data_IF_747836822380
#
_entry.id   IF_747836822380
#
_cell.length_a   1.000
_cell.length_b   1.000
_cell.length_c   1.000
_cell.angle_alpha   90.00
_cell.angle_beta   90.00
_cell.angle_gamma   90.00
#
_symmetry.space_group_name_H-M   'P 1'
#
loop_
_entity.id
_entity.type
_entity.pdbx_description
1 polymer ?
#
# COMPACT_ATOMS: atom_id res chain seq x y z
N UNK A 1 -33.71 -39.92 15.73
CA UNK A 1 -33.45 -39.59 14.32
C UNK A 1 -32.05 -39.11 14.01
N UNK A 2 -30.88 -39.45 14.09
CA UNK A 2 -29.69 -38.85 13.72
C UNK A 2 -29.72 -38.39 12.19
N UNK A 3 -29.50 -37.21 11.96
CA UNK A 3 -29.16 -36.72 10.37
C UNK A 3 -28.07 -37.18 9.76
N UNK A 4 -28.53 -37.67 8.24
CA UNK A 4 -27.71 -38.62 7.98
C UNK A 4 -25.76 -37.87 7.71
N UNK A 5 -24.56 -37.99 8.07
CA UNK A 5 -23.68 -37.19 8.15
C UNK A 5 -22.98 -37.10 7.12
N UNK A 6 -23.62 -35.72 6.37
CA UNK A 6 -23.23 -35.25 5.47
C UNK A 6 -21.53 -35.01 5.66
N UNK A 7 -20.88 -35.65 4.26
CA UNK A 7 -19.68 -35.17 4.06
C UNK A 7 -19.29 -33.95 4.43
N UNK A 8 -18.52 -33.19 4.84
CA UNK A 8 -17.96 -31.36 4.77
C UNK A 8 -17.35 -32.05 3.78
N UNK A 9 -18.03 -30.58 2.75
CA UNK A 9 -17.18 -30.06 1.84
C UNK A 9 -15.60 -29.73 2.56
N UNK A 10 -14.23 -29.91 1.12
CA UNK A 10 -13.33 -29.93 0.96
C UNK A 10 -12.77 -28.36 1.47
N UNK A 11 -13.49 -27.56 1.14
CA UNK A 11 -13.47 -25.90 1.58
C UNK A 11 -13.81 -25.39 3.03
N UNK A 12 -14.84 -26.65 3.66
CA UNK A 12 -15.46 -26.05 4.71
C UNK A 12 -13.90 -27.38 5.78
N UNK A 13 -13.55 -28.35 5.61
CA UNK A 13 -12.17 -28.89 6.02
C UNK A 13 -11.19 -28.38 6.59
N UNK A 14 -10.83 -27.70 5.22
CA UNK A 14 -9.76 -26.57 5.45
C UNK A 14 -9.99 -26.11 6.44
N UNK A 15 -11.23 -24.96 6.01
CA UNK A 15 -11.31 -23.68 7.01
C UNK A 15 -11.71 -24.42 8.35
N UNK A 16 -11.93 -25.39 8.72
CA UNK A 16 -11.71 -25.57 10.21
C UNK A 16 -10.30 -26.08 10.25
N UNK A 17 -9.39 -26.90 9.79
CA UNK A 17 -8.02 -27.18 9.90
C UNK A 17 -7.48 -25.55 10.19
N UNK A 18 -7.44 -24.64 9.28
CA UNK A 18 -7.31 -23.20 9.22
C UNK A 18 -7.73 -22.53 10.96
N UNK A 19 -9.09 -22.43 11.07
CA UNK A 19 -9.28 -22.07 12.11
C UNK A 19 -8.49 -22.40 13.64
N UNK A 20 -8.43 -23.80 13.46
CA UNK A 20 -7.38 -24.84 14.58
C UNK A 20 -6.37 -24.65 14.77
N UNK A 21 -5.49 -23.62 13.38
CA UNK A 21 -4.54 -23.77 13.58
C UNK A 21 -3.27 -24.61 12.87
N UNK A 22 -3.90 -26.02 12.20
CA UNK A 22 -3.50 -27.34 11.92
C UNK A 22 -2.69 -27.33 10.59
N UNK A 23 -1.93 -26.75 10.56
CA UNK A 23 -0.97 -26.59 9.45
C UNK A 23 -0.57 -27.87 8.87
N UNK A 24 -0.38 -28.74 9.24
CA UNK A 24 -0.26 -30.20 8.68
C UNK A 24 -1.27 -31.01 7.93
N UNK A 25 -2.29 -30.49 9.17
CA UNK A 25 -4.04 -31.34 8.23
C UNK A 25 -4.26 -30.23 7.09
N UNK A 26 -3.94 -29.10 6.66
CA UNK A 26 -4.47 -28.20 5.91
C UNK A 26 -3.15 -28.65 4.88
N UNK A 27 -1.94 -29.24 4.88
CA UNK A 27 -1.24 -29.30 3.84
C UNK A 27 -1.89 -31.11 3.32
N UNK A 28 -1.78 -32.31 4.13
CA UNK A 28 -2.63 -33.13 4.34
C UNK A 28 -3.74 -33.20 2.73
N UNK A 29 -4.65 -32.19 3.37
CA UNK A 29 -5.80 -32.09 2.28
C UNK A 29 -5.85 -31.51 1.04
N UNK A 30 -4.83 -30.40 1.05
CA UNK A 30 -4.28 -29.74 -0.06
C UNK A 30 -3.82 -30.75 -1.30
N UNK A 31 -2.46 -32.29 -0.39
CA UNK A 31 -1.48 -32.43 -1.23
C UNK A 31 -2.96 -33.95 -1.83
N UNK A 32 -4.46 -34.24 -0.96
CA UNK A 32 -4.73 -35.10 -1.58
C UNK A 32 -5.91 -34.09 -3.02
N UNK A 33 -6.47 -33.05 -2.48
CA UNK A 33 -7.13 -32.58 -3.43
C UNK A 33 -6.29 -30.90 -3.85
N UNK A 34 -5.07 -32.05 -4.92
CA UNK A 34 -4.39 -30.71 -5.31
C UNK A 34 -4.53 -29.61 -6.48
N UNK A 35 -5.94 -29.52 -7.23
CA UNK A 35 -7.02 -29.40 -7.75
C UNK A 35 -7.85 -28.31 -7.12
N UNK A 36 -7.68 -28.35 -5.92
CA UNK A 36 -8.97 -27.24 -5.53
C UNK A 36 -8.28 -26.09 -5.41
N UNK A 37 -8.83 -25.06 -5.91
CA UNK A 37 -8.68 -23.63 -6.02
C UNK A 37 -9.38 -22.82 -5.05
N UNK A 38 -8.31 -21.73 -4.61
CA UNK A 38 -9.00 -20.77 -3.28
C UNK A 38 -10.05 -19.59 -3.98
N UNK A 39 -10.32 -19.59 -4.80
CA UNK A 39 -10.72 -18.51 -5.87
C UNK A 39 -12.04 -18.40 -4.99
N UNK A 40 -12.87 -18.88 -4.46
CA UNK A 40 -13.93 -18.25 -3.80
C UNK A 40 -13.95 -18.90 -2.20
N UNK A 41 -13.25 -19.15 -2.04
CA UNK A 41 -12.51 -19.51 -0.18
C UNK A 41 -12.65 -18.48 0.42
N UNK A 42 -13.96 -17.99 0.42
CA UNK A 42 -14.40 -16.64 1.38
C UNK A 42 -13.93 -17.05 3.15
N UNK A 43 -14.69 -18.35 3.29
CA UNK A 43 -14.50 -19.06 4.70
C UNK A 43 -13.24 -19.21 4.98
N UNK A 44 -12.74 -19.72 4.19
CA UNK A 44 -10.97 -19.59 4.58
C UNK A 44 -10.17 -18.39 5.00
N UNK A 45 -10.83 -17.10 4.30
CA UNK A 45 -9.90 -16.03 4.26
C UNK A 45 -10.20 -16.06 5.76
N UNK A 46 -12.02 -15.89 6.22
CA UNK A 46 -12.67 -15.42 7.65
C UNK A 46 -12.08 -16.64 8.90
N UNK A 47 -11.70 -17.28 8.72
CA UNK A 47 -11.15 -18.64 9.16
C UNK A 47 -9.32 -18.01 10.18
N UNK A 48 -8.65 -17.66 8.83
CA UNK A 48 -7.69 -16.89 8.65
C UNK A 48 -7.72 -15.14 10.15
N UNK A 49 -8.44 -14.33 9.47
CA UNK A 49 -8.46 -13.73 9.85
C UNK A 49 -9.35 -13.22 11.48
N UNK A 50 -9.98 -14.47 11.84
CA UNK A 50 -10.63 -14.92 13.34
C UNK A 50 -9.18 -15.68 14.16
N UNK A 51 -8.83 -16.19 13.32
CA UNK A 51 -7.41 -16.90 13.73
C UNK A 51 -6.21 -17.16 12.74
N UNK A 52 -5.37 -15.31 13.28
CA UNK A 52 -4.32 -15.74 12.87
C UNK A 52 -2.57 -16.59 12.76
N UNK A 53 -2.81 -17.19 11.27
CA UNK A 53 -1.50 -18.16 11.70
C UNK A 53 -0.79 -17.53 10.44
N UNK A 54 0.66 -17.29 10.33
CA UNK A 54 1.36 -17.17 8.92
C UNK A 54 1.62 -18.25 8.57
N UNK A 55 1.90 -19.77 9.20
CA UNK A 55 2.28 -20.71 8.37
C UNK A 55 1.06 -21.23 7.59
N UNK A 56 -0.02 -21.14 8.34
CA UNK A 56 -0.90 -21.88 7.52
C UNK A 56 -1.24 -21.38 6.35
N UNK A 57 -1.34 -19.82 6.36
CA UNK A 57 -1.53 -18.91 5.22
C UNK A 57 -0.45 -18.94 4.08
N UNK A 58 0.84 -19.24 4.87
CA UNK A 58 1.64 -19.61 3.80
C UNK A 58 1.59 -20.85 2.71
N UNK A 59 1.49 -21.97 3.67
CA UNK A 59 0.50 -23.50 3.05
C UNK A 59 -0.17 -23.10 1.91
N UNK A 60 -1.58 -21.88 1.90
CA UNK A 60 -2.71 -21.46 1.36
C UNK A 60 -2.10 -20.79 0.31
N UNK A 61 -1.14 -20.13 0.24
CA UNK A 61 -0.40 -19.46 -0.91
C UNK A 61 0.59 -20.19 -1.57
N UNK A 62 1.31 -21.27 -1.28
CA UNK A 62 2.41 -22.32 -1.79
C UNK A 62 1.35 -23.05 -2.75
N UNK A 63 0.30 -22.99 -2.25
CA UNK A 63 -0.39 -24.03 -3.37
C UNK A 63 -1.36 -23.08 -4.06
N UNK A 64 -2.29 -22.02 -3.83
CA UNK A 64 -2.49 -20.90 -5.26
C UNK A 64 -2.01 -19.74 -4.66
N UNK A 65 -1.18 -19.23 -5.21
CA UNK A 65 -0.59 -17.63 -5.20
C UNK A 65 -1.45 -16.91 -5.28
N UNK A 66 -2.14 -16.85 -5.98
CA UNK A 66 -3.36 -16.08 -6.25
C UNK A 66 -4.17 -15.10 -4.82
N UNK A 67 -4.52 -16.72 -4.18
CA UNK A 67 -4.98 -16.18 -2.70
C UNK A 67 -4.37 -15.04 -1.87
N UNK A 68 -2.87 -14.47 -2.28
CA UNK A 68 -2.76 -13.45 -1.16
C UNK A 68 -3.62 -12.12 -1.45
N UNK A 69 -3.99 -12.01 -3.23
CA UNK A 69 -5.08 -11.38 -3.83
C UNK A 69 -6.41 -11.59 -3.62
N UNK A 70 -6.56 -11.95 -2.65
CA UNK A 70 -8.18 -12.99 -2.72
C UNK A 70 -9.00 -11.26 -2.56
N UNK A 71 -10.32 -11.46 -3.15
CA UNK A 71 -11.01 -9.94 -3.37
C UNK A 71 -12.49 -10.10 -2.47
N UNK A 72 -12.34 -8.95 -1.75
CA UNK A 72 -13.63 -9.50 -0.97
C UNK A 72 -14.87 -8.53 -1.57
N UNK A 73 -16.23 -8.81 -1.54
CA UNK A 73 -16.76 -8.37 -2.19
C UNK A 73 -16.76 -7.41 -3.60
N UNK A 74 -16.73 -7.45 -4.69
CA UNK A 74 -16.41 -7.15 -6.16
C UNK A 74 -15.43 -5.91 -5.89
N UNK A 75 -14.05 -6.22 -5.34
CA UNK A 75 -13.10 -5.49 -4.95
C UNK A 75 -13.45 -3.99 -3.95
N UNK A 76 -14.27 -4.09 -3.39
CA UNK A 76 -14.78 -3.00 -2.29
C UNK A 76 -13.62 -3.19 -1.52
N UNK A 77 -13.54 -4.82 -0.81
CA UNK A 77 -12.27 -4.86 0.14
C UNK A 77 -12.04 -6.33 -0.31
N UNK A 78 -10.60 -6.78 0.49
CA UNK A 78 -9.52 -7.10 -0.06
C UNK A 78 -9.33 -8.19 1.49
N UNK A 79 -8.51 -9.27 0.71
CA UNK A 79 -8.16 -10.34 2.44
C UNK A 79 -7.19 -9.26 2.79
N UNK A 80 -6.07 -8.44 2.00
CA UNK A 80 -4.84 -7.61 2.60
C UNK A 80 -5.71 -6.57 3.27
N UNK A 81 -7.15 -5.54 3.04
CA UNK A 81 -7.33 -5.05 3.41
C UNK A 81 -7.70 -4.66 4.94
N UNK A 82 -8.61 -5.78 4.76
CA UNK A 82 -9.27 -6.34 5.82
C UNK A 82 -8.56 -7.04 7.12
N UNK A 83 -7.51 -7.97 6.94
CA UNK A 83 -6.10 -8.00 7.41
C UNK A 83 -5.52 -6.81 8.17
N UNK A 84 -5.39 -6.04 7.20
CA UNK A 84 -5.16 -4.40 7.75
C UNK A 84 -5.92 -3.30 8.85
N UNK A 85 -6.93 -4.17 9.12
CA UNK A 85 -8.01 -3.51 9.85
C UNK A 85 -8.40 -4.28 11.18
N UNK A 86 -7.59 -5.26 11.30
CA UNK A 86 -7.21 -6.21 12.67
C UNK A 86 -6.26 -5.42 14.00
N UNK A 87 -6.25 -6.14 15.25
CA UNK A 87 -5.78 -5.61 15.85
C UNK A 87 -3.45 -5.76 15.86
N UNK A 88 -3.06 -4.84 15.10
CA UNK A 88 -1.68 -4.98 14.87
C UNK A 88 -0.99 -6.67 15.73
N UNK A 89 -0.94 -6.32 17.23
CA UNK A 89 -0.99 -7.50 17.98
C UNK A 89 -0.75 -9.07 17.33
N UNK A 90 -1.56 -9.39 16.78
CA UNK A 90 -2.02 -10.84 16.15
C UNK A 90 -1.88 -10.68 14.86
N UNK A 91 -1.78 -9.50 14.18
CA UNK A 91 -2.43 -9.50 12.66
C UNK A 91 -0.87 -9.72 11.92
N UNK A 92 -0.15 -8.80 12.40
CA UNK A 92 0.89 -8.31 11.61
C UNK A 92 2.11 -9.41 10.63
N UNK A 93 2.21 -10.86 11.33
CA UNK A 93 2.61 -11.86 10.58
C UNK A 93 2.26 -12.43 9.39
N UNK A 94 0.51 -12.24 9.50
CA UNK A 94 -0.28 -12.49 8.40
C UNK A 94 -0.19 -11.49 7.13
N UNK A 95 0.22 -9.76 7.68
CA UNK A 95 0.26 -8.87 6.75
C UNK A 95 1.31 -9.05 5.86
N UNK A 96 2.57 -9.76 6.80
CA UNK A 96 3.76 -9.93 5.85
C UNK A 96 4.07 -10.89 5.16
N UNK A 97 3.40 -12.32 5.28
CA UNK A 97 3.23 -13.09 4.52
C UNK A 97 2.17 -12.70 3.27
N UNK A 98 1.45 -12.13 3.44
CA UNK A 98 0.23 -11.16 2.45
C UNK A 98 1.51 -10.57 1.34
N UNK A 99 1.92 -9.93 1.80
CA UNK A 99 2.81 -8.60 1.27
C UNK A 99 3.85 -9.27 0.81
N UNK A 100 4.64 -10.14 1.23
CA UNK A 100 5.26 -11.24 0.19
C UNK A 100 4.94 -11.97 -0.94
N UNK A 101 3.94 -12.35 -0.62
CA UNK A 101 3.55 -13.42 -1.47
C UNK A 101 2.76 -12.38 -2.62
N UNK A 102 2.67 -11.18 -2.76
CA UNK A 102 2.16 -10.35 -3.62
C UNK A 102 0.93 -9.74 -3.80
N UNK A 103 0.66 -9.90 -2.50
CA UNK A 103 -0.93 -9.37 -2.09
C UNK A 103 -1.23 -8.04 -3.13
N UNK A 104 -2.10 -8.01 -4.12
CA UNK A 104 -2.43 -6.59 -4.92
C UNK A 104 -3.12 -5.64 -3.62
N UNK A 105 -2.18 -4.82 -3.90
CA UNK A 105 -2.25 -3.23 -2.98
C UNK A 105 -3.27 -2.24 -3.39
N UNK A 106 -3.91 -2.32 -5.04
CA UNK A 106 -4.90 -1.60 -5.46
C UNK A 106 -5.99 -2.38 -5.10
N UNK A 107 -6.39 -3.41 -4.96
CA UNK A 107 -7.51 -3.90 -4.40
C UNK A 107 -8.40 -3.69 -3.54
N UNK A 108 -9.27 -3.34 -3.31
CA UNK A 108 -10.01 -2.86 -2.14
C UNK A 108 -10.29 -0.91 -2.44
N UNK A 109 -9.91 -0.99 -3.71
CA UNK A 109 -10.21 0.87 -3.91
C UNK A 109 -11.43 0.70 -3.97
N UNK A 110 -12.07 1.98 -3.35
CA UNK A 110 -13.29 2.00 -3.39
C UNK A 110 -13.92 2.96 -2.10
N UNK A 111 -15.23 2.51 -1.12
CA UNK A 111 -15.27 2.66 0.00
C UNK A 111 -14.21 2.67 0.78
N UNK A 112 -13.77 1.35 0.26
CA UNK A 112 -12.58 0.68 1.17
C UNK A 112 -11.38 1.38 1.24
N UNK A 113 -11.00 2.67 0.59
CA UNK A 113 -9.97 3.32 0.02
C UNK A 113 -8.16 3.00 0.28
N UNK A 114 -8.48 1.90 -0.27
CA UNK A 114 -7.38 0.84 -0.48
C UNK A 114 -6.88 0.55 0.74
N UNK A 115 -5.49 -0.16 0.37
CA UNK A 115 -4.27 -0.50 1.33
C UNK A 115 -3.91 0.10 2.37
N UNK A 116 -3.13 1.37 1.69
CA UNK A 116 -2.32 2.38 2.80
C UNK A 116 -3.52 2.31 3.53
N UNK A 117 -4.84 2.71 3.11
CA UNK A 117 -5.82 3.77 4.09
C UNK A 117 -6.10 2.73 5.07
N UNK A 118 -6.50 1.52 4.72
CA UNK A 118 -6.72 0.32 5.82
C UNK A 118 -5.60 0.06 6.65
N UNK A 119 -4.58 0.24 6.59
CA UNK A 119 -3.26 0.26 7.17
C UNK A 119 -3.23 0.98 8.60
N UNK A 120 -3.83 2.38 7.72
CA UNK A 120 -3.61 3.89 8.86
C UNK A 120 -4.55 3.74 9.55
N UNK A 121 -5.91 3.34 9.36
CA UNK A 121 -7.28 3.24 10.12
C UNK A 121 -6.95 2.20 10.96
N UNK A 122 -6.72 0.85 10.70
CA UNK A 122 -6.08 -0.40 11.41
C UNK A 122 -4.74 0.17 12.67
N UNK A 123 -4.37 1.37 12.52
CA UNK A 123 -3.12 1.38 13.52
C UNK A 123 -1.98 0.12 12.80
N UNK A 124 -1.69 0.16 12.19
CA UNK A 124 -0.54 -0.92 11.55
C UNK A 124 0.34 -0.20 11.66
N UNK A 125 1.40 -1.27 12.14
CA UNK A 125 2.78 -0.45 12.52
C UNK A 125 3.84 0.02 11.23
N UNK A 126 4.47 1.26 11.47
CA UNK A 126 5.18 1.92 10.52
C UNK A 126 5.72 0.89 9.18
N UNK A 127 6.30 -0.09 9.88
CA UNK A 127 7.25 -0.98 9.37
C UNK A 127 5.88 -1.75 7.89
N UNK A 128 4.80 -1.70 8.41
CA UNK A 128 3.73 -2.21 7.48
C UNK A 128 3.44 -1.17 6.55
N UNK A 129 3.28 -0.14 7.42
CA UNK A 129 3.06 1.08 6.15
C UNK A 129 4.22 1.51 5.28
N UNK A 130 5.63 1.36 5.42
CA UNK A 130 6.57 1.43 4.86
C UNK A 130 6.91 -0.27 3.68
N UNK A 131 6.52 -1.05 3.91
CA UNK A 131 6.29 -2.66 2.76
C UNK A 131 5.49 -2.01 2.16
N UNK A 132 4.01 -1.64 2.38
CA UNK A 132 2.99 -1.17 1.44
C UNK A 132 3.59 -0.19 0.44
N UNK A 133 3.78 1.23 1.06
CA UNK A 133 4.32 2.22 0.01
C UNK A 133 5.54 2.30 -0.99
N UNK A 134 6.49 1.52 -0.36
CA UNK A 134 7.35 0.62 -0.85
C UNK A 134 7.12 -0.47 -2.36
N UNK A 135 6.42 -1.29 -2.32
CA UNK A 135 5.75 -2.46 -3.08
C UNK A 135 4.66 -1.69 -4.02
N UNK A 136 3.49 -0.92 -3.84
CA UNK A 136 3.10 -0.06 -4.77
C UNK A 136 3.46 1.02 -5.21
N UNK A 137 4.51 1.76 -4.94
CA UNK A 137 5.09 3.17 -4.85
C UNK A 137 4.45 3.72 -4.77
N UNK A 138 4.74 5.72 -5.02
CA UNK A 138 4.47 6.60 -4.59
C UNK A 138 3.42 7.09 -4.96
N UNK A 139 2.33 6.49 -5.76
CA UNK A 139 1.20 6.71 -6.50
C UNK A 139 0.33 6.71 -5.22
N UNK A 140 0.40 5.73 -4.70
CA UNK A 140 -0.80 5.02 -3.60
C UNK A 140 -0.77 6.41 -2.61
N UNK A 141 0.22 6.98 -2.05
CA UNK A 141 0.05 8.31 -1.31
C UNK A 141 -0.56 9.68 -1.88
N UNK A 142 -1.60 9.61 -1.06
CA UNK A 142 -2.64 10.87 -1.81
C UNK A 142 -2.59 11.69 -0.61
N UNK A 143 -3.15 12.74 -0.50
CA UNK A 143 -3.76 13.74 0.41
C UNK A 143 -4.29 12.77 1.57
N UNK A 144 -4.87 12.21 1.69
CA UNK A 144 -6.85 11.58 2.04
C UNK A 144 -5.40 10.60 3.22
N UNK A 145 -4.53 9.87 2.37
CA UNK A 145 -3.54 9.10 3.42
C UNK A 145 -2.90 9.92 4.50
N UNK A 146 -2.06 11.05 4.17
CA UNK A 146 -1.30 12.01 5.06
C UNK A 146 -2.50 12.72 6.01
N UNK A 147 -3.30 13.17 5.36
CA UNK A 147 -4.21 13.73 6.59
C UNK A 147 -5.05 13.11 7.83
N UNK A 148 -5.11 11.43 7.46
CA UNK A 148 -5.40 10.34 7.95
C UNK A 148 -4.47 10.48 9.27
N UNK A 149 -3.23 10.11 8.44
CA UNK A 149 -1.96 10.13 9.37
C UNK A 149 -2.24 11.10 10.43
N UNK A 150 -2.20 12.06 9.79
CA UNK A 150 -2.32 13.63 11.17
C UNK A 150 -3.07 13.77 11.63
N UNK A 151 -4.81 13.08 11.23
CA UNK A 151 -5.52 13.35 12.52
C UNK A 151 -5.49 12.34 13.56
N UNK A 152 -4.99 10.82 13.03
CA UNK A 152 -4.44 9.77 13.97
C UNK A 152 -2.71 10.35 15.01
N UNK A 153 -2.19 11.72 15.12
CA UNK A 153 -1.45 11.84 15.34
C UNK A 153 -0.25 11.24 15.44
N UNK A 154 -0.01 10.52 14.07
CA UNK A 154 0.84 9.67 14.14
C UNK A 154 2.11 10.43 13.04
N UNK A 155 2.74 10.62 13.88
CA UNK A 155 3.99 11.98 13.36
C UNK A 155 5.34 10.84 12.82
N UNK A 156 5.41 10.23 13.39
CA UNK A 156 6.61 8.66 12.29
C UNK A 156 5.75 8.20 10.93
N UNK A 157 4.64 7.81 10.78
CA UNK A 157 3.96 7.88 9.72
C UNK A 157 3.72 9.17 8.49
N UNK A 158 3.35 10.66 9.53
CA UNK A 158 3.46 11.42 8.01
C UNK A 158 4.91 11.59 8.24
N UNK A 159 5.87 11.53 8.83
CA UNK A 159 7.53 11.35 8.21
C UNK A 159 7.30 10.69 6.49
N UNK A 160 7.16 9.89 7.30
CA UNK A 160 7.82 8.60 5.99
C UNK A 160 6.84 9.12 4.89
N UNK A 161 5.61 9.15 4.95
CA UNK A 161 4.50 9.64 3.78
C UNK A 161 5.23 10.78 3.22
N UNK A 162 5.59 11.88 3.72
CA UNK A 162 6.24 12.84 3.10
C UNK A 162 7.53 12.89 2.29
N UNK A 163 8.28 12.04 3.02
CA UNK A 163 9.26 11.57 2.10
C UNK A 163 9.33 10.64 1.19
N UNK A 164 8.78 9.95 1.15
CA UNK A 164 8.40 8.64 0.18
C UNK A 164 7.26 9.74 -0.96
N UNK A 165 6.55 10.41 -0.79
CA UNK A 165 6.31 11.32 -2.03
C UNK A 165 7.17 12.40 -2.70
N UNK A 166 7.87 12.83 -1.68
CA UNK A 166 9.22 13.65 -2.44
C UNK A 166 9.90 12.75 -2.95
N UNK A 167 10.18 11.62 -2.87
CA UNK A 167 11.15 10.66 -3.90
C UNK A 167 10.68 10.19 -5.22
N UNK A 168 9.01 9.70 -5.16
CA UNK A 168 8.46 8.72 -5.83
C UNK A 168 7.40 9.03 -6.92
N UNK A 169 7.41 10.64 -6.81
CA UNK A 169 6.49 11.18 -8.60
C UNK A 169 6.05 12.38 -8.26
N UNK A 170 6.37 13.26 -9.60
CA UNK A 170 5.74 14.73 -10.33
C UNK A 170 5.57 15.76 -8.86
N UNK A 171 5.83 16.54 -8.98
CA UNK A 171 6.01 18.47 -8.24
C UNK A 171 4.38 18.45 -8.55
N UNK A 172 3.86 18.62 -7.11
CA UNK A 172 2.11 18.58 -7.05
C UNK A 172 1.29 17.85 -6.63
N UNK A 173 1.53 16.71 -6.65
CA UNK A 173 0.84 15.79 -6.07
C UNK A 173 0.16 15.62 -4.64
N UNK A 174 0.52 16.58 -3.81
CA UNK A 174 0.54 17.01 -2.49
C UNK A 174 0.57 18.65 -2.32
N UNK A 175 -0.61 19.19 -2.45
CA UNK A 175 -0.58 20.30 -2.17
C UNK A 175 -0.11 20.50 -0.68
N UNK A 176 0.62 21.60 -0.77
CA UNK A 176 1.32 21.97 0.57
C UNK A 176 0.82 22.33 1.99
N UNK A 177 0.58 23.50 1.31
CA UNK A 177 -0.46 24.52 2.03
C UNK A 177 -2.01 23.61 2.45
N UNK A 178 -2.20 22.63 2.06
CA UNK A 178 -3.43 21.82 2.02
C UNK A 178 -3.25 20.74 3.63
N UNK A 179 -2.26 20.44 3.59
CA UNK A 179 -1.34 19.38 4.10
C UNK A 179 -1.10 20.04 5.60
N UNK A 180 -0.98 21.16 5.50
CA UNK A 180 -0.42 22.19 7.27
C UNK A 180 -1.66 22.74 7.32
N UNK A 181 -2.33 22.80 6.53
CA UNK A 181 -4.11 23.39 7.06
C UNK A 181 -4.59 22.08 8.12
N UNK A 182 -4.12 20.91 7.53
CA UNK A 182 -5.01 19.70 8.23
C UNK A 182 -4.08 19.76 9.41
N UNK A 183 -2.84 20.03 9.33
CA UNK A 183 -2.22 19.71 10.23
C UNK A 183 -2.19 20.39 11.78
N UNK A 184 -2.72 21.99 11.21
CA UNK A 184 -2.87 23.14 12.11
C UNK A 184 -4.18 22.48 12.75
N UNK A 185 -4.79 22.04 12.56
CA UNK A 185 -6.63 21.55 12.97
C UNK A 185 -5.88 20.77 14.23
N UNK A 186 -5.09 19.76 14.09
CA UNK A 186 -4.74 18.88 15.21
C UNK A 186 -3.98 19.41 16.64
N UNK A 187 -3.74 20.78 16.05
CA UNK A 187 -2.63 21.43 17.48
C UNK A 187 -1.30 20.56 17.81
N UNK A 188 -0.89 19.83 16.77
CA UNK A 188 0.26 18.75 17.15
C UNK A 188 1.55 19.16 16.67
N UNK A 189 2.11 20.37 17.52
CA UNK A 189 3.36 21.16 17.26
C UNK A 189 4.30 20.33 16.78
N UNK A 190 4.77 18.82 17.00
CA UNK A 190 5.70 18.06 16.08
C UNK A 190 5.53 17.59 14.84
N UNK A 191 4.30 17.71 14.40
CA UNK A 191 3.12 17.31 12.91
C UNK A 191 3.42 18.65 12.36
N UNK A 192 2.92 19.54 13.25
CA UNK A 192 3.24 21.27 12.48
C UNK A 192 4.36 21.23 11.60
N UNK A 193 5.70 21.39 12.96
CA UNK A 193 7.20 21.68 12.67
C UNK A 193 7.19 20.64 11.21
N UNK A 194 7.02 19.46 11.13
CA UNK A 194 7.58 18.49 10.27
C UNK A 194 6.78 18.92 9.02
N UNK A 195 5.64 19.32 8.73
CA UNK A 195 5.05 19.60 7.27
C UNK A 195 5.60 20.60 6.94
N UNK A 196 5.83 22.12 8.00
CA UNK A 196 6.53 23.02 7.46
C UNK A 196 7.90 22.65 7.15
N UNK A 197 8.68 22.22 7.45
CA UNK A 197 9.87 21.62 7.20
C UNK A 197 10.32 21.00 5.68
N UNK A 198 9.23 20.08 5.79
CA UNK A 198 8.74 19.23 4.04
C UNK A 198 8.79 20.31 3.44
N UNK A 199 8.17 21.12 3.67
CA UNK A 199 7.47 22.53 2.60
C UNK A 199 8.50 23.48 2.50
N UNK A 200 9.58 23.62 3.17
CA UNK A 200 10.51 24.35 2.66
C UNK A 200 11.32 23.88 2.02
N UNK A 201 11.99 22.77 2.45
CA UNK A 201 12.89 22.12 1.60
C UNK A 201 12.12 22.12 -0.14
N UNK A 202 10.55 21.48 -0.20
CA UNK A 202 10.25 21.45 -1.61
C UNK A 202 10.82 23.01 -1.91
N UNK A 203 10.28 24.08 -1.66
CA UNK A 203 10.52 25.41 -1.85
C UNK A 203 12.37 25.26 -2.47
N UNK A 204 12.96 25.14 -1.29
CA UNK A 204 14.60 24.93 -2.10
C UNK A 204 14.82 23.83 -3.21
N UNK A 205 14.53 22.94 -3.27
CA UNK A 205 14.43 22.42 -4.71
C UNK A 205 13.66 22.77 -5.52
N UNK A 206 12.50 22.71 -5.23
CA UNK A 206 11.96 23.70 -6.71
C UNK A 206 12.62 24.96 -7.45
N UNK A 207 13.35 25.80 -6.47
CA UNK A 207 13.87 26.91 -7.05
C UNK A 207 15.33 26.53 -7.65
N UNK A 208 16.21 25.49 -7.06
CA UNK A 208 17.31 24.79 -7.75
C UNK A 208 16.84 24.27 -8.75
N UNK A 209 15.90 23.30 -9.15
CA UNK A 209 15.52 22.61 -10.47
C UNK A 209 15.07 23.90 -11.62
N UNK A 210 14.68 25.05 -11.19
CA UNK A 210 13.29 26.04 -12.34
C UNK A 210 15.04 26.34 -12.33
N UNK A 211 15.96 26.76 -11.84
CA UNK A 211 17.23 27.43 -12.12
C UNK A 211 18.10 26.94 -12.95
N UNK A 212 18.43 25.39 -12.93
CA UNK A 212 18.70 25.12 -14.01
C UNK A 212 18.08 24.64 -15.20
N UNK A 213 17.01 24.40 -15.29
CA UNK A 213 16.10 24.59 -16.07
C UNK A 213 16.30 25.94 -16.97
N UNK A 214 16.37 26.70 -16.13
CA UNK A 214 16.54 28.41 -16.99
C UNK A 214 17.97 28.01 -17.85
N UNK A 215 19.09 28.11 -16.77
CA UNK A 215 20.20 27.56 -17.57
C UNK A 215 20.38 27.30 -18.47
N UNK A 216 19.42 25.81 -18.58
CA UNK A 216 20.19 24.77 -20.06
C UNK A 216 19.27 25.54 -21.18
N UNK A 217 17.80 26.33 -20.99
CA UNK A 217 17.09 26.68 -21.75
C UNK A 217 17.73 28.20 -22.34
N UNK A 218 18.20 28.73 -21.96
CA UNK A 218 19.05 29.71 -21.90
C UNK A 218 20.35 29.59 -23.44
N UNK A 219 21.40 28.23 -22.50
CA UNK A 219 22.47 27.93 -23.51
C UNK A 219 21.74 27.50 -24.60
N UNK A 220 20.50 26.29 -25.24
CA UNK A 220 20.26 26.36 -26.32
C UNK A 220 19.89 27.48 -26.81
N UNK A 221 19.01 28.77 -26.58
CA UNK A 221 18.74 29.74 -27.23
C UNK A 221 20.44 30.42 -27.96
N UNK A 222 21.42 29.93 -26.98
CA UNK A 222 22.67 30.91 -27.52
C UNK A 222 23.25 30.05 -28.35
N UNK A 223 23.23 29.01 -28.51
CA UNK A 223 23.31 27.62 -29.61
C UNK A 223 22.84 27.95 -30.63
N UNK A 224 21.50 28.03 -30.41
CA UNK A 224 20.59 28.36 -31.59
C UNK A 224 21.17 29.82 -32.52
N UNK A 225 20.98 30.91 -32.06
CA UNK A 225 21.75 32.20 -32.42
C UNK A 225 22.70 32.19 -33.38
N UNK A 226 23.92 30.98 -32.48
CA UNK A 226 25.14 31.45 -33.07
C UNK A 226 24.99 30.41 -34.34
N UNK A 227 24.53 29.27 -34.32
CA UNK A 227 23.89 28.50 -35.35
C UNK A 227 23.38 29.27 -36.33
N UNK A 228 22.18 30.46 -36.41
CA UNK A 228 21.87 30.90 -37.51
C UNK A 228 22.78 31.80 -37.99
N UNK A 229 23.03 32.72 -37.11
CA UNK A 229 24.05 33.30 -37.57
C UNK A 229 25.24 32.78 -38.44
N UNK A 230 25.38 32.04 -38.39
CA UNK A 230 26.71 30.82 -39.41
C UNK A 230 25.98 30.41 -40.68
N UNK A 231 24.47 30.24 -40.72
CA UNK A 231 23.86 29.93 -41.88
C UNK A 231 23.57 30.25 -42.86
N UNK A 232 23.44 32.22 -42.15
CA UNK A 232 22.73 33.30 -43.15
C UNK A 232 23.91 34.06 -44.04
N UNK A 233 25.12 33.38 -43.68
CA UNK A 233 25.91 34.16 -44.51
C UNK A 233 26.20 33.32 -46.29
N UNK A 234 25.50 32.44 -46.67
CA UNK A 234 26.02 31.80 -48.02
C UNK A 234 24.05 32.02 -49.00
N UNK A 235 24.06 32.72 -49.05
CA UNK A 235 23.56 33.50 -50.17
C UNK A 235 24.70 34.07 -51.32
N UNK A 236 25.38 33.50 -52.35
CA UNK A 236 25.36 34.32 -53.08
C UNK A 236 25.94 32.69 -54.81
#
# INVERSE_FOLDING_TARGET
MTEPHKIPLTGALIARAVAAKQVDIVKFILHIYPSFSLSQALSIVNALLDNPDPAVLQVLCDHDPAFSSFSIDYHFQSFFTEACRRPPEKIVPVLHVLLDNGADLWDGFGPGAGALWAALEGGQPIEIIDKIVNKAGGEMISRRNVSLAIQLGRADVVQLLLLKNHKLIRPGALNAEKVLEDAQKTANQKIITMVQTWMLKRKVEEKRTGDAKGSTKKRWWKLWSVLNERLGHGVA
#
